data_IF_399210931700
#
_entry.id   IF_399210931700
#
_cell.length_a   1.000
_cell.length_b   1.000
_cell.length_c   1.000
_cell.angle_alpha   90.00
_cell.angle_beta   90.00
_cell.angle_gamma   90.00
#
_symmetry.space_group_name_H-M   'P 1'
#
loop_
_entity.id
_entity.type
_entity.pdbx_description
1 polymer ?
#
# COMPACT_ATOMS: atom_id res chain seq x y z
N UNK A 1 17.03 -11.56 -5.00
CA UNK A 1 15.78 -11.02 -4.62
C UNK A 1 15.16 -10.35 -2.60
N UNK A 2 14.71 -9.24 -2.45
CA UNK A 2 14.66 -9.05 -1.01
C UNK A 2 13.30 -9.82 -0.69
N UNK A 3 13.29 -10.20 0.43
CA UNK A 3 12.06 -10.46 1.30
C UNK A 3 11.64 -10.12 2.69
N UNK A 4 11.65 -8.93 2.81
CA UNK A 4 11.33 -8.39 3.75
C UNK A 4 12.81 -7.86 4.66
N UNK A 5 13.39 -7.37 3.79
CA UNK A 5 14.79 -6.52 3.79
C UNK A 5 15.65 -7.47 3.96
N UNK A 6 15.80 -8.56 3.54
CA UNK A 6 16.77 -9.78 3.79
C UNK A 6 16.65 -10.44 2.18
N UNK A 7 18.11 -10.48 1.47
CA UNK A 7 18.59 -10.83 0.60
C UNK A 7 18.24 -12.53 0.47
N UNK A 8 17.42 -13.15 -0.37
CA UNK A 8 16.91 -14.68 -0.13
C UNK A 8 18.22 -14.90 -0.98
N UNK A 9 18.98 -16.35 -0.70
CA UNK A 9 20.19 -16.63 -1.46
C UNK A 9 19.54 -17.80 -2.11
N UNK A 10 18.57 -18.41 -1.80
CA UNK A 10 18.24 -19.76 -1.99
C UNK A 10 16.84 -20.42 -1.70
N UNK A 11 16.66 -21.74 -2.71
CA UNK A 11 15.18 -22.19 -2.32
C UNK A 11 14.91 -22.63 -0.48
N UNK A 12 16.19 -22.92 -0.05
CA UNK A 12 15.77 -23.10 1.29
C UNK A 12 15.46 -21.92 2.09
N UNK A 13 16.03 -20.47 2.12
CA UNK A 13 15.38 -19.23 2.71
C UNK A 13 14.18 -19.78 1.83
N UNK A 14 13.69 -19.40 1.30
CA UNK A 14 12.17 -19.25 0.44
C UNK A 14 11.37 -20.14 1.69
N UNK A 15 11.59 -21.21 1.75
CA UNK A 15 10.89 -22.59 2.19
C UNK A 15 11.01 -22.07 3.98
N UNK A 16 11.70 -21.06 4.35
CA UNK A 16 11.93 -20.89 5.65
C UNK A 16 10.76 -19.84 6.02
N UNK A 17 10.88 -18.68 5.11
CA UNK A 17 9.98 -18.02 5.13
C UNK A 17 8.20 -17.67 4.81
N UNK A 18 8.01 -18.92 4.00
CA UNK A 18 6.72 -19.53 3.43
C UNK A 18 6.53 -20.38 5.07
N UNK A 19 7.25 -21.12 5.66
CA UNK A 19 6.84 -21.68 7.17
C UNK A 19 6.30 -21.12 8.45
N UNK A 20 6.09 -19.51 8.47
CA UNK A 20 5.76 -18.81 9.43
C UNK A 20 4.73 -18.22 9.43
N UNK A 21 3.89 -17.94 8.49
CA UNK A 21 2.28 -17.38 7.91
C UNK A 21 1.79 -18.62 7.34
N UNK A 22 0.32 -18.67 7.94
CA UNK A 22 -0.02 -19.50 7.65
C UNK A 22 -0.22 -20.05 6.49
N UNK A 23 1.42 -20.83 6.14
CA UNK A 23 1.72 -21.19 4.87
C UNK A 23 1.20 -21.95 4.11
N UNK A 24 -0.27 -22.58 4.10
CA UNK A 24 -0.75 -23.74 3.34
C UNK A 24 -0.34 -23.15 1.55
N UNK A 25 -0.18 -21.78 1.10
CA UNK A 25 0.23 -21.35 -0.11
C UNK A 25 0.94 -22.13 -0.83
N UNK A 26 2.49 -21.84 -0.29
CA UNK A 26 3.44 -22.58 -1.04
C UNK A 26 4.63 -23.07 -0.19
N UNK A 27 5.29 -23.99 -0.28
CA UNK A 27 6.25 -24.53 0.40
C UNK A 27 7.72 -24.82 -0.90
N UNK A 28 8.36 -24.28 -0.96
CA UNK A 28 9.57 -24.68 -1.85
C UNK A 28 10.13 -25.55 -1.35
N UNK A 29 10.12 -27.05 -1.39
CA UNK A 29 11.36 -27.89 -1.34
C UNK A 29 12.43 -28.50 -2.02
N UNK A 30 13.60 -28.08 -1.76
CA UNK A 30 14.37 -27.62 -2.75
C UNK A 30 14.71 -29.48 -2.83
N UNK A 31 15.07 -29.54 -4.31
CA UNK A 31 15.02 -31.08 -4.80
C UNK A 31 16.99 -30.94 -5.11
N UNK A 32 17.17 -29.62 -5.31
CA UNK A 32 18.90 -29.90 -5.41
C UNK A 32 19.30 -28.30 -5.47
N UNK A 33 20.18 -28.10 -5.61
CA UNK A 33 21.19 -27.03 -4.98
C UNK A 33 20.68 -25.67 -5.23
N UNK A 34 21.05 -24.35 -4.77
CA UNK A 34 20.62 -22.89 -4.85
C UNK A 34 20.46 -22.43 -5.99
N UNK A 35 19.03 -21.55 -6.66
CA UNK A 35 19.27 -21.03 -7.95
C UNK A 35 20.24 -19.79 -7.98
N UNK A 36 21.64 -19.98 -7.71
CA UNK A 36 22.35 -19.22 -8.29
C UNK A 36 23.48 -19.44 -9.74
N UNK A 37 23.31 -18.12 -10.46
CA UNK A 37 24.06 -18.61 -10.97
C UNK A 37 23.17 -18.87 -12.53
N UNK A 38 24.13 -19.57 -13.60
CA UNK A 38 23.68 -20.00 -15.14
C UNK A 38 22.95 -21.46 -14.77
N UNK A 39 22.85 -21.98 -13.40
CA UNK A 39 22.10 -23.05 -12.82
C UNK A 39 20.85 -23.65 -13.75
N UNK A 40 21.06 -25.01 -14.02
CA UNK A 40 19.77 -25.33 -14.52
C UNK A 40 19.31 -26.56 -13.46
N UNK A 41 17.86 -26.55 -13.10
CA UNK A 41 17.47 -27.66 -12.37
C UNK A 41 15.95 -28.13 -12.19
N UNK A 42 15.58 -29.29 -11.33
CA UNK A 42 13.99 -29.07 -10.69
C UNK A 42 14.20 -28.49 -9.08
N UNK A 43 12.54 -28.15 -9.50
CA UNK A 43 12.16 -27.66 -7.61
C UNK A 43 11.36 -28.46 -7.06
N UNK A 44 11.23 -29.41 -6.20
CA UNK A 44 9.60 -29.63 -6.20
C UNK A 44 9.06 -28.82 -4.90
N UNK A 45 7.99 -28.24 -5.52
CA UNK A 45 7.14 -27.02 -4.97
C UNK A 45 5.75 -27.90 -4.53
N UNK A 46 4.87 -27.11 -3.23
CA UNK A 46 3.60 -27.33 -2.99
C UNK A 46 2.61 -26.19 -2.72
N UNK A 47 1.94 -26.41 -3.61
CA UNK A 47 0.63 -25.16 -3.81
C UNK A 47 -0.99 -25.68 -3.59
N UNK A 48 -0.92 -25.53 -1.75
CA UNK A 48 -1.67 -25.69 -1.02
C UNK A 48 -1.88 -27.05 -0.77
N UNK A 49 -0.42 -27.92 -0.45
CA UNK A 49 -0.35 -29.00 0.09
C UNK A 49 -0.49 -29.71 -1.24
N UNK A 50 -0.58 -29.64 -2.16
CA UNK A 50 -0.71 -30.93 -3.45
C UNK A 50 0.62 -29.93 -4.17
N UNK A 51 1.71 -31.14 -4.91
CA UNK A 51 3.21 -31.64 -4.93
C UNK A 51 3.17 -30.53 -6.86
N UNK A 52 3.51 -29.84 -6.61
CA UNK A 52 4.00 -28.77 -7.86
C UNK A 52 4.89 -29.15 -8.68
N UNK A 53 5.52 -29.41 -10.25
CA UNK A 53 6.74 -29.73 -10.70
C UNK A 53 7.22 -28.55 -11.33
N UNK A 54 8.51 -27.88 -11.11
CA UNK A 54 8.85 -26.92 -11.91
C UNK A 54 10.50 -26.77 -12.26
N UNK A 55 10.54 -26.00 -12.97
CA UNK A 55 12.04 -25.59 -13.51
C UNK A 55 12.58 -24.38 -13.29
N UNK A 56 14.10 -24.52 -12.87
CA UNK A 56 14.37 -23.04 -12.54
C UNK A 56 15.75 -22.99 -13.75
N UNK A 57 16.06 -22.44 -14.73
CA UNK A 57 16.80 -21.85 -15.44
C UNK A 57 17.64 -20.48 -15.30
N UNK A 58 18.68 -20.52 -14.22
CA UNK A 58 19.03 -18.99 -13.90
C UNK A 58 18.59 -18.69 -12.60
N UNK A 59 18.03 -16.84 -12.94
CA UNK A 59 16.57 -16.36 -12.63
C UNK A 59 15.24 -16.85 -12.73
N UNK A 60 14.89 -17.72 -13.21
CA UNK A 60 13.83 -17.50 -14.21
C UNK A 60 13.00 -19.25 -13.61
N UNK A 61 12.27 -19.39 -13.04
CA UNK A 61 11.61 -20.79 -12.14
C UNK A 61 10.30 -20.88 -13.41
N UNK A 62 9.92 -21.82 -13.81
CA UNK A 62 8.98 -22.15 -14.45
C UNK A 62 8.12 -23.43 -13.82
N UNK A 63 6.92 -23.03 -13.66
CA UNK A 63 5.79 -23.69 -12.77
C UNK A 63 5.24 -24.55 -13.90
N UNK A 64 4.88 -25.90 -13.29
CA UNK A 64 4.76 -27.00 -14.48
C UNK A 64 3.03 -26.98 -13.66
N UNK A 65 1.86 -26.54 -14.17
CA UNK A 65 0.45 -26.35 -13.39
C UNK A 65 -0.50 -26.99 -14.02
N UNK A 66 -0.53 -28.38 -14.04
CA UNK A 66 -1.42 -29.48 -14.93
C UNK A 66 -3.05 -29.06 -14.50
N UNK A 67 -3.84 -29.13 -15.35
CA UNK A 67 -5.18 -28.98 -15.18
C UNK A 67 -5.61 -26.50 -15.05
N UNK A 68 -4.47 -25.99 -14.88
CA UNK A 68 -4.69 -24.49 -14.61
C UNK A 68 -5.12 -24.05 -16.22
N UNK A 69 -6.10 -23.38 -16.60
CA UNK A 69 -6.51 -22.77 -17.66
C UNK A 69 -5.63 -21.40 -17.55
N UNK A 70 -5.42 -20.79 -18.88
CA UNK A 70 -4.92 -19.57 -19.40
C UNK A 70 -5.86 -18.89 -19.15
N UNK A 71 -6.81 -18.84 -18.95
CA UNK A 71 -8.05 -17.61 -18.39
C UNK A 71 -7.78 -17.61 -16.85
N UNK A 72 -7.34 -18.62 -15.99
CA UNK A 72 -6.92 -18.23 -14.75
C UNK A 72 -5.35 -17.89 -14.54
N UNK A 73 -4.60 -18.26 -14.95
CA UNK A 73 -3.47 -17.52 -15.02
C UNK A 73 -3.12 -15.97 -15.26
N UNK A 74 -3.86 -15.93 -16.23
CA UNK A 74 -3.97 -14.31 -16.83
C UNK A 74 -4.63 -13.59 -15.67
N UNK A 75 -6.05 -14.50 -15.10
CA UNK A 75 -6.63 -13.37 -13.93
C UNK A 75 -5.67 -13.31 -12.85
N UNK A 76 -4.25 -14.15 -12.58
CA UNK A 76 -3.79 -14.21 -11.22
C UNK A 76 -2.66 -13.59 -11.77
N UNK A 77 -2.18 -13.31 -12.91
CA UNK A 77 -0.94 -12.17 -13.24
C UNK A 77 -1.97 -10.68 -13.10
N UNK A 78 -2.33 -10.45 -13.52
CA UNK A 78 -3.73 -9.11 -13.18
C UNK A 78 -3.51 -8.71 -11.54
N UNK A 79 -3.89 -9.75 -11.12
CA UNK A 79 -4.11 -9.45 -9.12
C UNK A 79 -2.42 -9.53 -8.66
N UNK A 80 -1.58 -10.39 -9.63
CA UNK A 80 -0.40 -9.95 -9.19
C UNK A 80 0.39 -8.37 -9.50
N UNK A 81 -0.06 -8.10 -10.70
CA UNK A 81 0.27 -6.29 -10.80
C UNK A 81 -0.01 -5.28 -9.91
N UNK A 82 -1.12 -6.18 -9.05
CA UNK A 82 -1.86 -5.22 -8.26
C UNK A 82 -0.77 -5.20 -7.20
N UNK A 83 -0.59 -6.42 -6.99
CA UNK A 83 0.12 -6.41 -5.47
C UNK A 83 2.04 -6.12 -5.63
N UNK A 84 1.94 -6.09 -7.05
CA UNK A 84 3.56 -5.32 -7.12
C UNK A 84 3.96 -4.45 -6.96
N UNK A 85 2.69 -3.55 -7.52
CA UNK A 85 2.57 -1.76 -7.26
C UNK A 85 2.59 -1.92 -5.54
N UNK A 86 1.94 -2.28 -4.88
CA UNK A 86 1.36 -1.93 -3.74
C UNK A 86 3.03 -2.24 -3.20
N UNK A 87 3.77 -3.76 -3.58
CA UNK A 87 5.05 -3.66 -2.74
C UNK A 87 5.90 -2.99 -3.29
N UNK A 88 5.97 -2.61 -4.48
CA UNK A 88 7.00 -1.40 -4.94
C UNK A 88 7.11 -0.08 -4.36
N UNK A 89 5.62 0.03 -4.35
CA UNK A 89 5.84 1.51 -3.09
C UNK A 89 6.12 1.26 -2.03
N UNK A 90 5.70 0.39 -1.25
CA UNK A 90 6.17 -0.04 -0.03
C UNK A 90 7.37 0.14 0.62
N UNK A 91 8.31 -0.46 -0.71
CA UNK A 91 10.07 -0.70 -0.76
C UNK A 91 10.62 0.49 -1.21
N UNK A 92 10.19 1.44 -1.96
CA UNK A 92 10.70 2.84 -1.99
C UNK A 92 11.24 3.25 -0.83
N UNK A 93 12.44 4.29 -1.25
CA UNK A 93 12.93 4.66 0.21
C UNK A 93 12.13 6.47 0.07
N UNK A 94 11.97 7.09 1.37
CA UNK A 94 11.12 8.39 1.83
C UNK A 94 11.38 9.49 1.10
N UNK A 95 12.93 9.12 0.79
CA UNK A 95 13.42 10.54 -0.13
C UNK A 95 12.85 10.40 -1.44
N UNK A 96 12.82 9.64 -2.55
CA UNK A 96 12.15 9.16 -3.40
C UNK A 96 10.69 9.09 -4.03
N UNK A 97 9.80 8.41 -2.58
CA UNK A 97 8.45 8.42 -2.52
C UNK A 97 8.08 9.39 -1.02
N UNK A 98 8.24 10.86 -1.77
CA UNK A 98 7.24 11.73 -1.78
C UNK A 98 6.15 11.53 -1.44
N UNK A 99 4.98 12.64 -0.68
CA UNK A 99 3.42 12.77 -0.72
C UNK A 99 3.26 13.29 -2.40
N UNK A 100 4.22 13.94 -3.00
CA UNK A 100 3.42 14.37 -4.21
C UNK A 100 4.03 12.92 -5.26
N UNK A 101 5.22 12.27 -4.88
CA UNK A 101 5.44 11.25 -5.89
C UNK A 101 4.47 10.02 -5.65
N UNK A 102 3.94 9.68 -4.33
CA UNK A 102 2.59 8.88 -4.82
C UNK A 102 1.58 9.18 -5.22
N UNK A 103 1.22 10.59 -5.27
CA UNK A 103 0.40 10.61 -6.07
C UNK A 103 0.38 11.20 -7.84
N UNK A 104 1.72 11.43 -8.23
CA UNK A 104 2.40 10.59 -9.58
C UNK A 104 1.82 9.35 -9.75
N UNK A 105 2.24 8.27 -8.86
CA UNK A 105 2.24 7.06 -9.21
C UNK A 105 0.69 6.49 -8.87
N UNK A 106 -0.23 7.19 -8.49
CA UNK A 106 -2.07 7.11 -8.45
C UNK A 106 -2.17 7.70 -9.75
N UNK A 107 -1.43 9.28 -10.37
CA UNK A 107 -2.01 9.39 -11.70
C UNK A 107 -1.80 8.22 -12.72
N UNK A 108 -0.83 7.48 -12.97
CA UNK A 108 -0.58 6.49 -13.89
C UNK A 108 -1.77 5.55 -14.20
N UNK A 109 -2.41 4.83 -13.02
CA UNK A 109 -3.70 4.32 -12.79
C UNK A 109 -4.83 4.94 -13.92
N UNK A 110 -4.81 6.73 -14.57
CA UNK A 110 -5.72 6.73 -15.67
C UNK A 110 -5.51 6.02 -16.83
N UNK A 111 -4.13 5.71 -16.90
CA UNK A 111 -3.99 4.63 -18.39
C UNK A 111 -4.90 3.58 -18.52
N UNK A 112 -5.72 2.98 -16.90
CA UNK A 112 -6.12 2.10 -16.63
C UNK A 112 -7.96 1.96 -16.93
N UNK A 113 -8.05 3.56 -16.95
CA UNK A 113 -9.41 4.10 -16.77
C UNK A 113 -10.34 4.31 -15.64
N UNK A 114 -8.84 4.45 -14.65
CA UNK A 114 -9.14 5.10 -13.41
C UNK A 114 -9.41 6.48 -13.35
N UNK A 115 -10.29 7.29 -12.79
CA UNK A 115 -10.55 8.50 -12.26
C UNK A 115 -9.96 9.14 -11.40
N UNK A 116 -8.52 9.81 -11.45
CA UNK A 116 -7.38 10.65 -10.51
C UNK A 116 -8.15 11.56 -10.36
N UNK A 117 -7.77 12.40 -9.68
CA UNK A 117 -7.68 13.73 -8.85
C UNK A 117 -6.60 14.29 -7.65
N UNK A 118 -6.20 14.90 -7.73
CA UNK A 118 -5.17 14.71 -6.77
C UNK A 118 -5.64 16.82 -6.26
N UNK A 119 -5.66 16.49 -5.04
CA UNK A 119 -6.15 18.19 -4.53
C UNK A 119 -4.42 18.37 -3.14
N UNK A 120 -4.37 19.81 -3.23
CA UNK A 120 -2.97 20.51 -3.25
C UNK A 120 -3.85 21.11 -1.89
N UNK A 121 -2.43 21.18 -0.95
CA UNK A 121 -2.26 22.16 0.30
C UNK A 121 -3.56 22.91 0.86
N UNK A 122 -3.60 24.32 -0.56
CA UNK A 122 -4.47 25.16 -0.49
C UNK A 122 -6.19 24.34 -0.72
N UNK A 123 -6.40 23.33 -1.33
CA UNK A 123 -7.41 22.70 -1.49
C UNK A 123 -7.76 22.03 -0.61
N UNK A 124 -7.20 21.19 0.16
CA UNK A 124 -7.11 20.60 1.13
C UNK A 124 -7.79 21.29 2.70
N UNK A 125 -7.01 22.49 2.69
CA UNK A 125 -7.22 23.51 3.78
C UNK A 125 -8.73 24.09 3.08
N UNK A 126 -9.14 24.47 2.24
CA UNK A 126 -10.66 25.25 1.51
C UNK A 126 -11.41 23.74 2.22
N UNK A 127 -10.80 22.96 1.89
CA UNK A 127 -11.95 21.47 2.34
C UNK A 127 -12.55 21.61 3.69
N UNK A 128 -11.23 22.37 4.76
CA UNK A 128 -11.32 22.37 6.07
C UNK A 128 -10.39 21.29 7.08
N UNK A 129 -10.15 20.25 6.20
CA UNK A 129 -9.09 19.27 6.82
C UNK A 129 -7.95 19.13 8.07
N UNK A 130 -8.66 19.85 9.00
CA UNK A 130 -7.57 20.30 9.92
C UNK A 130 -6.63 19.43 10.51
N UNK A 131 -7.10 18.47 10.81
CA UNK A 131 -6.27 17.21 11.29
C UNK A 131 -5.51 16.85 10.62
N UNK A 132 -5.49 16.26 9.16
CA UNK A 132 -4.56 16.02 8.15
C UNK A 132 -3.14 17.26 7.85
N UNK A 133 -3.56 18.31 7.78
CA UNK A 133 -2.65 19.41 8.06
C UNK A 133 -1.86 19.36 8.96
N UNK A 134 -2.45 19.45 10.00
CA UNK A 134 -1.61 19.82 11.19
C UNK A 134 -0.42 18.90 11.25
N UNK A 135 -1.06 17.30 11.00
CA UNK A 135 -0.21 16.69 10.68
C UNK A 135 1.35 16.58 10.01
N UNK A 136 0.90 17.37 8.64
CA UNK A 136 1.56 17.18 7.38
C UNK A 136 2.66 18.91 7.94
N UNK A 137 2.44 20.04 8.60
CA UNK A 137 2.73 21.33 8.94
C UNK A 137 3.88 20.80 8.89
N UNK A 138 4.45 19.82 9.43
CA UNK A 138 6.09 19.63 10.16
C UNK A 138 7.05 19.58 9.00
N UNK A 139 6.34 18.99 7.58
CA UNK A 139 7.56 18.48 6.54
C UNK A 139 7.44 20.14 5.72
N UNK A 140 8.83 19.96 5.05
CA UNK A 140 8.56 20.80 3.33
C UNK A 140 8.25 20.24 2.18
N UNK A 141 7.92 18.95 2.42
CA UNK A 141 7.28 18.11 1.29
C UNK A 141 5.66 18.42 1.50
N UNK A 142 4.82 18.98 0.67
CA UNK A 142 3.58 19.58 0.86
C UNK A 142 2.47 18.25 0.79
N UNK A 143 0.81 18.42 1.23
CA UNK A 143 0.53 17.53 1.73
C UNK A 143 -0.47 16.86 0.12
N UNK A 144 -1.01 15.80 -0.13
CA UNK A 144 -1.49 15.58 -1.46
C UNK A 144 -3.11 14.77 -0.55
N UNK A 145 -4.18 15.18 -0.91
CA UNK A 145 -5.15 14.28 -0.63
C UNK A 145 -5.20 13.89 -2.38
N UNK A 146 -5.20 12.31 -2.46
CA UNK A 146 -5.76 11.50 -3.51
C UNK A 146 -6.86 11.06 -3.56
N UNK A 147 -7.87 11.01 -4.62
CA UNK A 147 -8.99 10.61 -4.88
C UNK A 147 -9.17 9.90 -6.60
N UNK A 148 -9.77 8.89 -6.55
CA UNK A 148 -9.73 7.73 -7.14
C UNK A 148 -11.17 7.33 -7.33
N UNK A 149 -11.50 7.46 -8.71
CA UNK A 149 -12.62 6.33 -9.17
C UNK A 149 -12.27 5.39 -10.11
N UNK A 150 -12.80 4.14 -9.95
CA UNK A 150 -13.20 3.23 -10.73
C UNK A 150 -14.66 3.10 -11.00
N UNK A 151 -15.80 3.41 -11.80
CA UNK A 151 -17.13 2.86 -12.20
C UNK A 151 -17.04 2.38 -13.70
N UNK A 152 -16.83 1.49 -13.68
CA UNK A 152 -17.24 0.29 -15.04
C UNK A 152 -18.96 0.67 -15.49
N UNK A 153 -19.05 0.68 -16.59
CA UNK A 153 -20.62 0.24 -16.99
C UNK A 153 -21.44 -0.48 -16.66
N UNK A 154 -22.36 -0.76 -15.64
CA UNK A 154 -22.81 -1.88 -15.42
C UNK A 154 -22.34 -2.44 -13.96
N UNK A 155 -21.66 -1.68 -13.45
CA UNK A 155 -20.95 -1.25 -11.74
C UNK A 155 -22.62 -2.27 -11.00
N UNK A 156 -22.18 -3.14 -10.16
CA UNK A 156 -23.47 -3.64 -9.44
C UNK A 156 -23.00 -3.65 -7.99
N UNK A 157 -22.36 -3.24 -7.68
CA UNK A 157 -21.86 -2.50 -6.28
C UNK A 157 -20.84 -1.39 -5.96
N UNK A 158 -20.80 -0.80 -4.96
CA UNK A 158 -20.35 0.22 -4.67
C UNK A 158 -19.17 -0.07 -3.31
N UNK A 159 -17.78 0.15 -3.72
CA UNK A 159 -17.18 -0.01 -2.09
C UNK A 159 -16.21 1.30 -2.04
N UNK A 160 -15.80 1.79 -0.44
CA UNK A 160 -15.49 2.76 -0.63
C UNK A 160 -13.63 2.37 0.33
N UNK A 161 -12.48 2.86 -0.32
CA UNK A 161 -11.64 2.49 0.50
C UNK A 161 -10.71 3.69 0.72
N UNK A 162 -9.94 3.55 2.09
CA UNK A 162 -9.22 4.40 2.69
C UNK A 162 -7.91 3.51 2.93
N UNK A 163 -7.06 4.66 2.35
CA UNK A 163 -5.79 4.11 2.56
C UNK A 163 -4.50 5.03 3.46
N UNK A 164 -4.17 4.88 5.00
CA UNK A 164 -2.76 5.73 5.10
C UNK A 164 -1.72 5.96 4.28
N UNK A 165 -1.82 7.30 4.09
CA UNK A 165 -0.67 7.49 2.79
C UNK A 165 0.87 8.37 4.00
N UNK A 166 0.91 8.04 5.09
CA UNK A 166 2.28 8.43 5.81
C UNK A 166 3.28 8.02 4.98
N UNK A 167 4.20 9.03 4.18
CA UNK A 167 4.98 8.12 3.12
C UNK A 167 6.60 8.49 3.89
N UNK A 168 6.66 8.79 5.23
CA UNK A 168 7.46 8.77 6.52
C UNK A 168 6.58 9.49 7.21
N UNK A 169 6.97 8.55 8.90
CA UNK A 169 6.85 8.97 10.60
C UNK A 169 7.99 8.62 11.38
N UNK A 170 8.59 9.58 11.32
CA UNK A 170 9.11 9.69 12.57
C UNK A 170 8.72 9.78 14.24
N UNK A 171 7.54 9.99 13.98
CA UNK A 171 6.61 10.19 15.21
C UNK A 171 6.49 11.65 15.75
N UNK A 172 6.86 12.50 14.78
CA UNK A 172 6.87 13.90 15.22
C UNK A 172 7.50 14.28 16.73
N UNK A 173 6.90 14.90 17.27
CA UNK A 173 7.83 15.53 18.56
C UNK A 173 7.95 14.18 19.72
N UNK A 174 6.83 13.41 19.74
CA UNK A 174 6.91 11.85 20.14
C UNK A 174 7.41 10.90 19.73
N UNK A 175 8.89 11.37 19.33
CA UNK A 175 9.89 10.88 18.53
C UNK A 175 10.07 9.50 19.01
N UNK A 176 10.07 8.84 17.32
CA UNK A 176 10.59 7.05 17.43
C UNK A 176 11.95 6.60 17.94
N UNK A 177 12.17 5.49 17.95
CA UNK A 177 13.88 5.09 18.47
C UNK A 177 14.12 4.90 17.44
N UNK A 178 15.76 5.08 16.75
CA UNK A 178 16.01 4.83 15.48
C UNK A 178 15.49 3.66 14.74
N UNK A 179 15.58 3.04 15.48
CA UNK A 179 15.47 1.15 15.04
C UNK A 179 13.47 1.10 14.68
N UNK A 180 13.13 1.56 15.44
CA UNK A 180 11.83 1.65 15.08
C UNK A 180 11.09 2.06 13.95
N UNK A 181 12.02 3.74 13.57
CA UNK A 181 12.02 4.47 12.33
C UNK A 181 12.32 4.01 11.10
N UNK A 182 13.60 3.43 11.48
CA UNK A 182 13.94 2.43 10.03
C UNK A 182 13.14 1.86 9.21
N UNK A 183 12.12 1.58 9.74
CA UNK A 183 11.17 1.09 8.78
C UNK A 183 10.18 1.68 8.39
N UNK A 184 9.94 3.35 8.84
CA UNK A 184 8.14 4.30 8.85
C UNK A 184 8.33 4.58 7.05
N UNK A 185 9.10 4.11 6.43
CA UNK A 185 8.94 4.40 4.89
C UNK A 185 7.61 3.28 4.61
N UNK A 186 7.47 2.51 5.16
CA UNK A 186 6.11 1.01 5.11
C UNK A 186 4.92 1.81 5.68
N UNK A 187 4.74 3.21 6.06
CA UNK A 187 3.88 3.71 6.75
C UNK A 187 2.84 4.32 5.93
N UNK A 188 3.01 4.26 4.61
CA UNK A 188 1.98 4.34 3.83
C UNK A 188 1.50 3.27 3.23
N UNK A 189 1.75 1.98 3.66
CA UNK A 189 1.23 0.32 3.17
C UNK A 189 -0.41 0.22 2.85
N UNK A 190 -1.19 1.36 3.72
CA UNK A 190 -2.40 1.33 3.46
C UNK A 190 -2.44 1.81 2.11
N UNK A 191 -2.19 3.00 2.07
CA UNK A 191 -2.19 3.82 0.44
C UNK A 191 -1.43 3.13 -0.97
N UNK A 192 -0.52 2.32 -0.98
CA UNK A 192 -0.10 1.26 -1.31
C UNK A 192 -0.87 0.25 -1.86
N UNK A 193 -1.89 -0.83 -0.51
CA UNK A 193 -2.85 -1.42 -0.84
C UNK A 193 -3.96 -1.20 -1.63
N UNK A 194 -4.30 0.19 -1.73
CA UNK A 194 -5.89 0.95 -1.94
C UNK A 194 -5.15 1.10 -4.03
N UNK A 195 -4.13 1.64 -3.99
CA UNK A 195 -3.43 2.03 -5.63
C UNK A 195 -3.15 0.45 -5.46
N UNK A 196 -2.70 -0.54 -5.47
CA UNK A 196 -3.16 -1.81 -6.00
C UNK A 196 -4.21 -2.96 -6.26
N UNK A 197 -5.29 -2.59 -5.19
CA UNK A 197 -6.46 -2.63 -5.79
C UNK A 197 -7.12 -2.06 -6.69
N UNK A 198 -7.40 -0.49 -6.90
CA UNK A 198 -7.77 -0.43 -8.03
C UNK A 198 -7.06 -0.72 -9.27
N UNK A 199 -5.43 -0.65 -9.60
CA UNK A 199 -5.04 -1.24 -10.52
C UNK A 199 -5.45 -2.73 -10.70
N UNK A 200 -5.45 -4.01 -10.00
CA UNK A 200 -5.98 -5.24 -9.74
C UNK A 200 -7.42 -4.97 -10.70
N UNK A 201 -8.53 -4.22 -9.44
CA UNK A 201 -9.91 -4.25 -10.36
C UNK A 201 -9.89 -3.67 -11.69
N UNK A 202 -8.54 -2.57 -12.20
CA UNK A 202 -9.13 -1.78 -13.30
C UNK A 202 -8.82 -2.93 -14.48
N UNK A 203 -7.68 -3.92 -14.09
CA UNK A 203 -6.48 -4.50 -15.24
C UNK A 203 -8.28 -6.11 -15.45
N UNK A 204 -8.61 -6.58 -14.04
CA UNK A 204 -9.37 -7.47 -14.09
C UNK A 204 -11.45 -7.04 -14.45
N UNK A 205 -10.87 -5.88 -14.90
CA UNK A 205 -12.53 -5.45 -15.41
C UNK A 205 -13.93 -6.07 -14.46
N UNK A 206 -13.39 -5.49 -13.00
CA UNK A 206 -14.51 -6.20 -11.80
C UNK A 206 -15.49 -5.11 -11.88
N UNK A 207 -17.10 -5.59 -11.86
CA UNK A 207 -18.10 -5.01 -12.34
C UNK A 207 -18.58 -4.31 -10.88
N UNK A 208 -17.63 -3.41 -10.29
CA UNK A 208 -17.72 -2.81 -9.36
C UNK A 208 -16.82 -1.43 -9.34
N UNK A 209 -17.88 -0.46 -8.70
CA UNK A 209 -17.76 0.85 -8.03
C UNK A 209 -16.43 1.21 -7.13
N UNK A 210 -15.46 1.19 -7.68
CA UNK A 210 -14.13 1.66 -6.25
C UNK A 210 -14.05 2.95 -6.45
N UNK A 211 -14.45 3.76 -5.26
CA UNK A 211 -13.71 5.30 -4.67
C UNK A 211 -12.31 5.29 -3.56
N UNK A 212 -11.46 5.70 -3.66
CA UNK A 212 -10.31 5.71 -2.86
C UNK A 212 -10.10 7.19 -2.69
N UNK A 213 -9.43 7.08 -1.53
CA UNK A 213 -8.94 8.09 -0.78
C UNK A 213 -7.69 8.14 0.14
N UNK A 214 -7.00 8.75 0.25
CA UNK A 214 -5.44 8.93 0.46
C UNK A 214 -5.20 10.04 0.84
N UNK A 215 -4.84 10.30 2.50
CA UNK A 215 -4.50 11.61 3.10
C UNK A 215 -2.96 11.24 2.92
N UNK A 216 -1.70 11.78 1.94
CA UNK A 216 -0.71 11.34 1.87
C UNK A 216 -0.11 12.52 2.43
N UNK A 217 0.88 12.64 3.40
CA UNK A 217 2.00 13.34 4.27
C UNK A 217 3.10 12.42 4.50
N UNK A 218 3.66 13.76 5.44
CA UNK A 218 5.32 13.23 6.12
C UNK A 218 4.61 13.74 7.62
N UNK A 219 4.55 13.01 8.75
CA UNK A 219 5.11 13.19 10.15
C UNK A 219 6.62 13.51 10.68
N UNK A 220 6.71 14.71 10.45
CA UNK A 220 8.17 15.55 10.54
C UNK A 220 8.43 16.13 12.16
N UNK A 221 9.54 16.16 12.76
CA UNK A 221 9.93 17.26 13.68
C UNK A 221 10.26 19.09 12.84
N UNK A 222 10.34 19.59 13.42
CA UNK A 222 9.90 20.86 13.11
C UNK A 222 9.85 21.96 13.88
N UNK A 223 10.32 23.66 13.60
CA UNK A 223 9.98 24.43 14.16
C UNK A 223 8.00 24.61 13.84
N UNK A 224 7.31 24.03 12.79
CA UNK A 224 6.11 24.28 12.44
C UNK A 224 5.44 23.00 12.81
N UNK A 225 6.16 21.79 13.27
CA UNK A 225 5.39 20.79 13.72
C UNK A 225 4.20 20.79 14.76
N UNK A 226 3.26 20.15 14.82
CA UNK A 226 2.10 19.91 15.04
C UNK A 226 2.76 19.39 16.95
N UNK A 227 2.18 19.54 18.17
CA UNK A 227 2.53 19.20 19.40
C UNK A 227 1.52 18.69 20.19
N UNK A 228 1.84 17.99 21.28
CA UNK A 228 0.91 17.41 22.43
C UNK A 228 0.35 18.48 22.91
N UNK A 229 -1.08 18.42 23.21
CA UNK A 229 -1.55 19.71 23.43
C UNK A 229 -2.36 20.62 23.13
N UNK A 230 -2.52 20.84 21.43
CA UNK A 230 -2.60 21.41 20.43
C UNK A 230 -4.16 20.80 20.42
N UNK A 231 -5.01 21.69 19.71
CA UNK A 231 -6.30 21.36 19.80
C UNK A 231 -6.54 21.16 17.94
N UNK A 232 -6.80 20.10 17.17
CA UNK A 232 -7.04 20.24 15.88
C UNK A 232 -8.84 19.98 16.00
N UNK A 233 -8.87 20.86 14.73
CA UNK A 233 -10.21 20.98 14.26
C UNK A 233 -10.16 19.90 13.00
N UNK A 234 -10.71 18.58 13.14
CA UNK A 234 -11.30 18.07 11.52
C UNK A 234 -12.38 18.27 10.98
N UNK A 235 -12.77 17.61 9.90
CA UNK A 235 -13.24 17.57 8.50
C UNK A 235 -14.44 17.72 9.17
N UNK A 236 -15.02 16.58 10.04
CA UNK A 236 -16.55 16.29 10.58
C UNK A 236 -16.80 17.73 11.61
N UNK A 237 -16.07 18.39 11.76
CA UNK A 237 -16.26 19.70 12.76
C UNK A 237 -16.05 19.50 14.25
N UNK A 238 -15.67 18.41 14.46
CA UNK A 238 -15.21 17.36 15.74
C UNK A 238 -13.87 18.32 16.22
N UNK A 239 -13.41 18.70 17.28
CA UNK A 239 -12.26 18.60 17.57
C UNK A 239 -11.35 17.70 18.22
N UNK A 240 -9.98 17.62 17.95
CA UNK A 240 -9.11 16.32 18.55
C UNK A 240 -8.20 17.15 19.31
N UNK A 241 -7.90 17.02 20.43
CA UNK A 241 -6.56 16.86 21.61
C UNK A 241 -5.35 16.04 21.27
N UNK A 242 -4.29 16.25 20.74
CA UNK A 242 -3.04 15.81 20.53
C UNK A 242 -2.40 15.18 21.70
N UNK A 243 -2.78 14.07 22.03
CA UNK A 243 -1.95 12.91 23.32
C UNK A 243 -0.51 12.75 23.12
N UNK A 244 -0.39 12.80 21.63
CA UNK A 244 0.75 11.67 21.44
C UNK A 244 0.93 11.91 19.66
N UNK A 245 1.77 12.67 19.36
CA UNK A 245 2.06 12.82 17.52
C UNK A 245 2.28 11.36 17.15
N UNK A 246 2.63 10.60 17.71
CA UNK A 246 3.29 9.10 17.24
C UNK A 246 1.71 8.69 16.52
N UNK A 247 0.53 9.14 17.14
CA UNK A 247 -0.87 8.14 16.82
C UNK A 247 -1.13 9.78 15.73
N UNK A 248 -0.89 9.71 14.66
CA UNK A 248 -0.19 10.75 13.40
C UNK A 248 -1.45 10.07 12.12
N UNK A 249 -1.81 8.92 12.05
CA UNK A 249 -2.59 7.67 11.00
C UNK A 249 -3.81 8.28 11.52
N UNK A 250 -4.26 7.93 12.63
CA UNK A 250 -5.43 8.24 13.28
C UNK A 250 -6.13 9.56 12.87
N UNK A 251 -5.17 10.46 12.84
CA UNK A 251 -5.66 12.39 12.31
C UNK A 251 -5.94 12.37 11.36
N UNK A 252 -5.02 11.81 10.32
CA UNK A 252 -5.15 12.17 8.91
C UNK A 252 -6.42 11.00 8.48
N UNK A 253 -6.39 9.58 8.95
CA UNK A 253 -8.06 9.01 8.60
C UNK A 253 -9.14 9.83 8.69
N UNK A 254 -9.25 10.59 10.21
CA UNK A 254 -10.41 10.96 10.65
C UNK A 254 -11.26 12.09 9.53
N UNK A 255 -9.92 12.62 8.68
CA UNK A 255 -10.65 13.79 7.32
C UNK A 255 -10.68 12.92 6.31
N UNK A 256 -10.07 11.75 6.03
CA UNK A 256 -10.32 11.09 4.95
C UNK A 256 -11.84 10.48 4.80
N UNK A 257 -12.03 9.70 6.33
CA UNK A 257 -12.93 9.04 6.30
C UNK A 257 -14.19 9.90 6.33
N UNK A 258 -14.24 10.87 7.21
CA UNK A 258 -15.41 12.42 6.96
C UNK A 258 -15.32 12.47 5.52
N UNK A 259 -14.50 12.93 5.23
CA UNK A 259 -14.73 12.99 3.41
C UNK A 259 -15.10 11.84 2.60
N UNK A 260 -15.17 10.47 2.81
CA UNK A 260 -15.79 9.48 2.46
C UNK A 260 -17.41 9.68 2.03
N UNK A 261 -17.66 10.08 4.17
CA UNK A 261 -19.00 9.71 4.42
C UNK A 261 -19.53 10.86 3.50
N UNK A 262 -19.11 12.45 3.67
CA UNK A 262 -19.73 13.54 2.97
C UNK A 262 -19.88 12.83 1.73
N UNK A 263 -18.99 12.21 0.58
CA UNK A 263 -19.28 11.96 -0.51
C UNK A 263 -19.98 10.80 -0.57
N UNK A 264 -20.67 10.29 0.51
CA UNK A 264 -22.14 9.68 0.56
C UNK A 264 -21.63 7.79 0.38
N UNK A 265 -20.19 7.46 1.41
CA UNK A 265 -19.83 6.14 1.21
C UNK A 265 -20.70 5.39 2.14
N UNK A 266 -21.43 4.35 1.67
CA UNK A 266 -22.03 3.22 2.23
C UNK A 266 -21.42 2.39 3.24
N UNK A 267 -20.24 1.77 2.37
CA UNK A 267 -19.45 0.97 3.02
C UNK A 267 -17.73 1.28 2.71
N UNK A 268 -17.33 1.57 3.50
CA UNK A 268 -15.56 2.10 3.59
C UNK A 268 -14.83 0.60 4.26
N UNK A 269 -13.85 0.25 3.58
CA UNK A 269 -12.99 -0.51 3.97
C UNK A 269 -11.66 0.31 4.18
N UNK A 270 -10.85 0.39 5.65
CA UNK A 270 -10.01 1.21 5.82
C UNK A 270 -8.38 0.53 6.39
N UNK A 271 -7.43 1.08 5.35
CA UNK A 271 -5.95 -0.08 5.21
C UNK A 271 -5.43 1.15 6.15
N UNK A 272 -4.82 0.76 7.05
CA UNK A 272 -3.49 1.57 7.86
C UNK A 272 -2.69 0.65 8.25
N UNK A 273 -1.57 0.97 8.57
CA UNK A 273 -0.28 0.79 9.78
C UNK A 273 -0.23 1.62 10.96
N UNK A 274 -1.45 1.45 11.76
CA UNK A 274 -1.29 1.95 12.76
C UNK A 274 -0.87 1.52 14.37
#
# INVERSE_FOLDING_TARGET
>A
SYLGGQQVAGPSAISERFRGADSTWLSVVPAVEPLSGEGEGEARLRLLGEPLEARYRGTTLTLLLPGVSEALLERARRVAEGVYLARDLVNEPPNLLTPEALAERALELRALGVEVEVLDEKAIAELGMGAFLAVAQGSENPPRFIRLRYAPEGAKARLDLVGKGLTFDSGGYSLKPTESMATMKSDMAGAAAVLGAFKAAALLGLPVELRGYIAACENLVSGRAYRVGDVLKTLSGKTVEVMNTDAEGRLTLADALAYAEREGAERILELSTL
#
